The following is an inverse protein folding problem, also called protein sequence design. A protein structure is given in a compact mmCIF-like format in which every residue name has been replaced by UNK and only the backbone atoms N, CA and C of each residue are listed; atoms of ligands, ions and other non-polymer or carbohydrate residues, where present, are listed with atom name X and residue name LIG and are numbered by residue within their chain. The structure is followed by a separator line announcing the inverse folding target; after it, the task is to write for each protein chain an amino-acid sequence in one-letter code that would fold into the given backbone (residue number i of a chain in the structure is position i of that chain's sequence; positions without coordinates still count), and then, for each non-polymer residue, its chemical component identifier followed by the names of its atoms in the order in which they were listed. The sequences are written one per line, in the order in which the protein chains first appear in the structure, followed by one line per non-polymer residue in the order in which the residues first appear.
data_IF_582173164176
#
_entry.id   IF_582173164176
#
_cell.length_a   1.000
_cell.length_b   1.000
_cell.length_c   1.000
_cell.angle_alpha   90.00
_cell.angle_beta   90.00
_cell.angle_gamma   90.00
#
_symmetry.space_group_name_H-M   'P 1'
#
loop_
_entity.id
_entity.type
_entity.pdbx_description
1 polymer ?
#
# COMPACT_ATOMS: atom_id res chain seq x y z
N UNK A 1 8.79 -47.18 -45.99
CA UNK A 1 10.58 -46.69 -45.80
C UNK A 1 10.38 -44.97 -44.94
N UNK A 2 10.94 -45.20 -43.99
CA UNK A 2 10.87 -43.70 -42.60
C UNK A 2 11.59 -42.78 -43.24
N UNK A 3 11.80 -41.59 -43.84
CA UNK A 3 12.75 -40.24 -43.94
C UNK A 3 13.30 -39.93 -42.34
N UNK A 4 13.99 -40.53 -42.29
CA UNK A 4 14.85 -39.97 -40.55
C UNK A 4 15.21 -38.71 -40.52
N UNK A 5 14.16 -37.54 -40.51
CA UNK A 5 15.34 -36.17 -40.23
C UNK A 5 15.72 -35.99 -39.04
N UNK A 6 17.20 -35.90 -39.18
CA UNK A 6 17.97 -35.17 -38.04
C UNK A 6 18.23 -34.11 -38.00
N UNK A 7 17.84 -33.38 -36.99
CA UNK A 7 17.90 -31.82 -36.58
C UNK A 7 19.55 -31.76 -36.00
N UNK A 8 20.55 -30.85 -36.51
CA UNK A 8 22.08 -30.73 -35.94
C UNK A 8 22.14 -29.87 -35.20
N UNK A 9 21.72 -29.73 -33.74
CA UNK A 9 22.04 -28.55 -32.69
C UNK A 9 23.55 -28.06 -33.03
N UNK A 10 22.79 -26.55 -33.22
CA UNK A 10 23.82 -25.23 -33.77
C UNK A 10 24.52 -25.07 -32.43
N UNK A 11 25.38 -25.52 -31.51
CA UNK A 11 26.01 -24.88 -30.70
C UNK A 11 26.26 -23.29 -30.62
N UNK A 12 25.74 -22.04 -30.37
CA UNK A 12 25.76 -21.23 -30.23
C UNK A 12 27.40 -20.96 -28.87
N UNK A 13 27.89 -20.06 -29.89
CA UNK A 13 29.33 -19.33 -28.81
C UNK A 13 28.44 -18.37 -27.81
N UNK A 14 29.20 -18.12 -27.16
CA UNK A 14 29.41 -17.24 -25.51
C UNK A 14 29.15 -16.12 -26.22
N UNK A 15 28.57 -15.04 -26.15
CA UNK A 15 28.81 -13.36 -26.35
C UNK A 15 29.56 -12.86 -25.70
N UNK A 16 30.98 -12.08 -26.39
CA UNK A 16 31.97 -11.61 -25.94
C UNK A 16 31.95 -10.09 -25.11
N UNK A 17 32.18 -10.11 -24.04
CA UNK A 17 32.41 -9.39 -22.96
C UNK A 17 32.98 -7.79 -23.78
N UNK A 18 32.15 -6.92 -24.51
CA UNK A 18 32.21 -5.39 -24.69
C UNK A 18 32.83 -5.42 -23.45
N UNK A 19 34.19 -4.64 -23.54
CA UNK A 19 34.71 -3.61 -22.32
C UNK A 19 33.71 -2.24 -22.88
N UNK A 20 33.11 -1.87 -21.12
CA UNK A 20 32.87 -0.55 -21.44
C UNK A 20 33.69 0.47 -21.62
N UNK A 21 33.55 1.57 -22.00
CA UNK A 21 34.08 2.16 -22.31
C UNK A 21 33.80 3.06 -20.66
N UNK A 22 34.79 3.07 -19.93
CA UNK A 22 34.98 4.24 -18.03
C UNK A 22 34.20 5.51 -19.06
N UNK A 23 33.65 6.05 -18.43
CA UNK A 23 33.20 7.89 -18.34
C UNK A 23 33.82 8.09 -17.23
N UNK A 24 34.33 9.55 -17.65
CA UNK A 24 35.32 10.38 -17.25
C UNK A 24 34.61 11.01 -15.54
N UNK A 25 33.46 11.04 -15.55
CA UNK A 25 33.27 12.01 -14.26
C UNK A 25 32.59 10.77 -13.39
N UNK A 26 32.35 9.82 -13.48
CA UNK A 26 31.64 8.20 -12.94
C UNK A 26 33.35 7.67 -12.65
N UNK A 27 33.97 8.43 -11.61
CA UNK A 27 35.11 7.67 -10.92
C UNK A 27 34.85 5.95 -11.10
N UNK A 28 36.16 5.41 -11.22
CA UNK A 28 36.51 4.07 -11.26
C UNK A 28 35.89 3.05 -10.10
N UNK A 29 34.75 3.54 -10.26
CA UNK A 29 33.74 1.98 -8.50
C UNK A 29 34.13 0.67 -8.83
N UNK A 30 35.15 0.21 -9.45
CA UNK A 30 35.70 -1.08 -9.53
C UNK A 30 35.59 -1.77 -8.17
N UNK A 31 34.51 -2.75 -7.55
CA UNK A 31 33.98 -3.44 -6.44
C UNK A 31 35.02 -4.33 -6.22
N UNK A 32 36.11 -3.78 -5.29
CA UNK A 32 37.12 -4.36 -4.87
C UNK A 32 36.60 -6.00 -4.26
N UNK A 33 37.04 -7.06 -4.25
CA UNK A 33 37.29 -8.27 -4.14
C UNK A 33 38.03 -8.46 -3.22
N UNK A 34 37.60 -9.46 -1.89
CA UNK A 34 38.68 -9.73 -1.54
C UNK A 34 39.36 -11.11 -2.14
N UNK A 35 40.63 -11.13 -2.20
CA UNK A 35 41.17 -12.47 -2.83
C UNK A 35 40.85 -13.82 -2.09
N UNK A 36 40.93 -13.78 -0.87
CA UNK A 36 40.79 -14.49 -0.44
C UNK A 36 39.13 -15.76 -0.15
N UNK A 37 38.21 -14.43 -0.39
CA UNK A 37 37.38 -14.77 0.34
C UNK A 37 35.94 -14.73 -0.47
N UNK A 38 36.56 -14.08 -1.78
CA UNK A 38 35.69 -13.78 -2.89
C UNK A 38 34.60 -12.90 -2.50
N UNK A 39 34.51 -12.09 -1.33
CA UNK A 39 33.80 -10.95 -1.28
C UNK A 39 33.96 -9.49 -0.91
N UNK A 40 33.08 -8.74 -1.81
CA UNK A 40 32.57 -7.45 -2.08
C UNK A 40 33.41 -6.55 -0.60
N UNK A 41 34.75 -6.65 -0.73
CA UNK A 41 35.21 -4.89 0.05
C UNK A 41 34.42 -3.50 0.33
N UNK A 42 33.76 -3.46 1.29
CA UNK A 42 33.11 -2.17 1.38
C UNK A 42 34.29 -1.03 1.74
N UNK A 43 34.67 -0.05 1.31
CA UNK A 43 35.38 0.71 1.70
C UNK A 43 34.60 1.43 3.08
N UNK A 44 35.33 1.24 4.08
CA UNK A 44 34.88 2.27 5.48
C UNK A 44 34.20 0.45 6.40
N UNK A 45 33.68 -0.43 5.96
CA UNK A 45 33.82 -1.91 6.63
C UNK A 45 35.33 -1.63 7.80
N UNK A 46 34.90 -1.27 9.32
CA UNK A 46 35.85 -1.58 10.28
C UNK A 46 36.80 -0.41 10.64
N UNK A 47 36.67 1.16 9.48
CA UNK A 47 37.21 1.69 9.84
C UNK A 47 36.63 3.08 10.50
N UNK A 48 36.43 2.41 12.18
CA UNK A 48 36.26 3.05 13.04
C UNK A 48 36.99 4.74 13.07
N UNK A 49 36.05 5.64 12.33
CA UNK A 49 36.66 6.91 12.78
C UNK A 49 36.62 7.36 14.06
N UNK A 50 38.40 7.01 15.00
CA UNK A 50 37.89 7.93 16.33
C UNK A 50 37.60 9.30 16.22
N UNK A 51 36.39 9.17 16.94
CA UNK A 51 35.83 10.87 17.10
C UNK A 51 36.82 11.20 18.66
N UNK A 52 37.24 11.79 18.73
CA UNK A 52 38.41 11.97 20.25
C UNK A 52 37.59 12.95 21.17
N UNK A 53 35.78 12.51 20.66
CA UNK A 53 34.84 12.81 21.94
C UNK A 53 34.16 11.56 22.45
N UNK A 54 34.28 10.74 21.89
CA UNK A 54 33.23 9.48 22.50
C UNK A 54 34.77 8.44 22.94
N UNK A 55 34.92 8.69 24.42
CA UNK A 55 35.00 7.61 25.74
C UNK A 55 34.98 6.02 25.22
N UNK A 56 35.81 5.32 24.51
CA UNK A 56 35.45 3.83 24.14
C UNK A 56 35.28 3.18 25.58
N UNK A 57 34.46 2.21 26.02
CA UNK A 57 34.04 2.08 27.11
C UNK A 57 34.86 0.50 27.62
N UNK A 58 36.07 0.57 26.69
CA UNK A 58 36.89 -0.51 27.70
C UNK A 58 37.84 0.11 28.29
N UNK A 59 37.72 1.51 29.36
CA UNK A 59 38.60 1.77 30.15
C UNK A 59 38.41 1.99 31.42
N UNK A 60 37.10 1.20 31.39
CA UNK A 60 36.17 0.74 32.71
C UNK A 60 36.45 -0.69 33.15
N UNK A 61 37.28 -1.50 33.63
CA UNK A 61 37.64 -2.19 34.24
C UNK A 61 38.79 -1.93 34.74
N UNK A 62 38.71 -1.70 36.54
CA UNK A 62 39.59 -1.71 37.44
C UNK A 62 38.70 -2.63 38.65
N UNK A 63 38.38 -3.24 38.18
CA UNK A 63 38.37 -5.04 39.28
C UNK A 63 38.90 -5.49 40.38
N UNK A 64 39.11 -4.89 40.97
CA UNK A 64 40.12 -5.27 42.29
C UNK A 64 40.19 -6.65 42.10
N UNK A 65 41.50 -7.13 42.05
CA UNK A 65 41.76 -8.89 42.02
C UNK A 65 41.76 -9.49 43.44
N UNK A 66 40.39 -10.08 43.66
CA UNK A 66 39.99 -10.88 44.77
C UNK A 66 40.93 -12.32 44.38
N UNK A 67 41.64 -11.98 46.36
CA UNK A 67 43.06 -12.94 45.64
C UNK A 67 42.45 -14.01 47.06
N UNK A 68 41.67 -15.25 45.87
CA UNK A 68 41.08 -16.15 46.48
C UNK A 68 42.16 -17.25 46.77
N UNK A 69 43.34 -17.39 47.16
CA UNK A 69 44.22 -18.37 47.12
C UNK A 69 43.46 -19.91 47.97
N UNK A 70 42.77 -20.97 47.58
CA UNK A 70 42.41 -21.90 48.24
C UNK A 70 43.75 -22.78 47.88
N UNK A 71 44.19 -23.33 49.44
CA UNK A 71 44.95 -24.23 49.18
C UNK A 71 44.52 -25.52 49.31
N UNK A 72 44.83 -26.83 49.19
CA UNK A 72 44.64 -28.36 48.59
C UNK A 72 45.06 -28.96 49.97
N UNK A 73 44.48 -29.72 50.79
CA UNK A 73 44.82 -30.76 52.12
C UNK A 73 46.36 -31.15 52.10
N UNK A 74 46.98 -30.80 50.87
CA UNK A 74 48.20 -31.64 50.75
C UNK A 74 49.52 -30.73 50.50
N UNK A 75 49.28 -29.47 50.44
CA UNK A 75 50.43 -28.37 51.15
C UNK A 75 50.99 -27.85 49.73
N UNK A 76 50.56 -28.18 48.38
CA UNK A 76 51.81 -27.78 47.82
C UNK A 76 50.98 -26.88 46.65
N UNK A 77 52.03 -25.85 45.68
CA UNK A 77 51.31 -25.19 45.15
C UNK A 77 50.33 -25.06 43.88
N UNK A 78 49.31 -25.34 43.31
CA UNK A 78 48.95 -26.07 42.68
C UNK A 78 49.37 -24.39 41.28
N UNK A 79 50.30 -24.81 40.01
CA UNK A 79 50.50 -24.12 39.04
C UNK A 79 49.15 -23.54 38.43
N UNK A 80 48.87 -22.23 37.85
CA UNK A 80 48.00 -21.39 37.33
C UNK A 80 47.54 -22.48 35.78
N UNK A 81 46.63 -23.05 36.30
CA UNK A 81 45.78 -23.46 34.27
C UNK A 81 45.80 -22.52 33.74
N UNK A 82 46.17 -22.34 32.41
CA UNK A 82 45.76 -21.60 31.89
C UNK A 82 44.26 -21.29 31.42
N UNK A 83 43.29 -20.24 31.76
CA UNK A 83 42.17 -19.95 31.37
C UNK A 83 41.53 -20.16 30.09
N UNK A 84 41.04 -21.87 29.86
CA UNK A 84 40.09 -21.88 28.68
C UNK A 84 39.19 -21.74 28.88
N UNK A 85 38.91 -20.48 27.66
CA UNK A 85 37.77 -19.48 26.95
C UNK A 85 36.32 -20.35 27.64
N UNK A 86 35.98 -19.34 29.15
CA UNK A 86 34.43 -20.19 29.43
C UNK A 86 33.65 -20.34 28.01
N UNK A 87 33.15 -21.42 27.72
CA UNK A 87 32.06 -21.73 27.16
C UNK A 87 31.10 -20.91 27.32
N UNK A 88 30.29 -19.96 26.74
CA UNK A 88 28.97 -19.19 27.03
C UNK A 88 27.75 -19.94 27.15
N UNK A 89 27.64 -19.58 27.80
CA UNK A 89 26.20 -20.29 28.49
C UNK A 89 25.51 -20.36 28.03
N UNK A 90 24.38 -21.36 27.00
CA UNK A 90 23.46 -21.10 26.04
C UNK A 90 22.35 -19.85 26.61
N UNK A 91 22.13 -19.25 26.08
CA UNK A 91 21.28 -17.71 25.67
C UNK A 91 20.44 -18.67 26.45
N UNK A 92 19.70 -18.05 27.39
CA UNK A 92 17.89 -18.12 28.68
C UNK A 92 16.93 -17.66 26.85
N UNK A 93 16.49 -19.27 27.01
CA UNK A 93 15.34 -19.27 26.04
C UNK A 93 14.32 -18.14 25.73
N UNK A 94 14.17 -17.56 24.43
CA UNK A 94 13.36 -16.23 25.06
C UNK A 94 12.32 -16.54 25.08
N UNK A 95 11.42 -15.27 25.71
CA UNK A 95 10.47 -15.96 26.25
C UNK A 95 9.41 -15.90 25.41
N UNK A 96 7.99 -16.73 24.87
CA UNK A 96 7.46 -17.26 23.98
C UNK A 96 6.76 -15.63 23.42
N UNK A 97 7.44 -15.84 22.40
CA UNK A 97 6.80 -14.34 21.91
C UNK A 97 5.03 -14.57 21.64
N UNK A 98 4.46 -13.44 22.90
CA UNK A 98 2.78 -12.87 22.47
C UNK A 98 2.52 -13.40 20.90
N UNK A 99 1.79 -13.97 21.10
CA UNK A 99 1.05 -14.43 19.56
C UNK A 99 0.93 -13.37 18.55
N UNK A 100 1.74 -12.56 17.74
CA UNK A 100 1.63 -11.74 16.89
C UNK A 100 -0.03 -11.52 16.68
N UNK A 101 -1.09 -10.37 16.97
CA UNK A 101 -2.19 -11.21 16.32
C UNK A 101 -1.96 -10.02 15.42
N UNK A 102 -1.69 -10.50 14.10
CA UNK A 102 -2.34 -9.96 13.26
C UNK A 102 -3.59 -9.27 13.13
N UNK A 103 -4.17 -8.42 13.12
CA UNK A 103 -5.63 -7.88 12.39
C UNK A 103 -5.58 -8.62 10.83
N UNK A 104 -5.29 -9.66 10.56
CA UNK A 104 -5.98 -10.70 9.90
C UNK A 104 -7.79 -9.98 10.13
N UNK A 105 -7.96 -9.04 9.21
CA UNK A 105 -9.80 -8.35 9.00
C UNK A 105 -10.53 -9.90 8.89
N UNK A 106 -10.51 -11.00 9.80
CA UNK A 106 -11.38 -12.39 9.57
C UNK A 106 -12.12 -11.80 8.43
N UNK A 107 -12.89 -12.12 7.59
CA UNK A 107 -13.98 -12.43 7.32
C UNK A 107 -15.24 -12.91 7.89
N UNK A 108 -15.13 -12.97 9.20
CA UNK A 108 -16.20 -13.26 9.91
C UNK A 108 -17.96 -12.68 9.50
N UNK A 109 -18.02 -13.10 8.39
CA UNK A 109 -19.41 -12.79 8.37
C UNK A 109 -20.23 -12.13 9.39
N UNK A 110 -20.30 -10.81 9.73
CA UNK A 110 -21.15 -10.20 10.52
C UNK A 110 -22.58 -11.21 9.82
N UNK A 111 -23.26 -12.13 10.88
CA UNK A 111 -24.12 -12.57 10.35
C UNK A 111 -25.23 -11.66 9.75
N UNK A 112 -26.21 -12.07 9.07
CA UNK A 112 -27.18 -11.47 7.68
C UNK A 112 -28.27 -10.47 8.92
N UNK A 113 -27.71 -9.31 9.19
CA UNK A 113 -28.76 -8.51 9.93
C UNK A 113 -29.50 -8.21 8.56
N UNK A 114 -30.83 -9.51 8.23
CA UNK A 114 -31.90 -8.61 7.36
C UNK A 114 -31.61 -6.99 6.38
N UNK A 115 -30.73 -6.69 5.74
CA UNK A 115 -31.07 -5.70 4.90
C UNK A 115 -32.39 -5.65 4.19
N UNK A 116 -33.69 -5.14 5.11
CA UNK A 116 -34.77 -4.94 4.52
C UNK A 116 -35.02 -3.76 4.47
N UNK A 117 -35.38 -3.32 2.71
CA UNK A 117 -35.42 -2.20 2.21
C UNK A 117 -37.09 -1.63 2.88
N UNK A 118 -36.37 -0.94 3.88
CA UNK A 118 -38.00 0.09 4.08
C UNK A 118 -37.35 1.72 3.79
N UNK A 119 -38.10 1.77 2.58
CA UNK A 119 -37.79 3.79 2.42
C UNK A 119 -38.49 4.30 3.32
N UNK A 120 -37.89 5.48 3.60
CA UNK A 120 -38.46 6.52 4.17
C UNK A 120 -38.61 6.56 5.75
N UNK A 121 -37.43 6.32 6.59
CA UNK A 121 -37.85 6.78 7.65
C UNK A 121 -36.41 6.77 8.28
N UNK A 122 -36.36 8.03 8.71
CA UNK A 122 -34.43 8.70 9.25
C UNK A 122 -34.44 7.96 10.49
N UNK A 123 -33.81 6.56 11.05
CA UNK A 123 -34.07 6.17 11.81
C UNK A 123 -32.53 6.51 12.80
N UNK A 124 -33.68 7.92 14.14
CA UNK A 124 -32.47 8.59 15.19
C UNK A 124 -31.33 7.43 15.68
N UNK A 125 -30.11 7.33 14.70
CA UNK A 125 -29.22 6.63 15.70
C UNK A 125 -29.11 7.09 17.18
N UNK A 126 -29.26 6.01 18.16
CA UNK A 126 -29.48 6.45 19.59
C UNK A 126 -27.80 7.32 19.27
N UNK A 127 -27.83 8.15 20.32
CA UNK A 127 -26.29 8.82 20.49
C UNK A 127 -26.04 8.48 21.74
N UNK A 128 -25.28 7.84 22.40
CA UNK A 128 -24.69 7.71 23.47
C UNK A 128 -23.49 8.31 23.75
N UNK A 129 -24.16 9.04 24.82
CA UNK A 129 -23.09 9.92 25.86
C UNK A 129 -21.92 9.46 26.81
N UNK A 130 -20.97 9.73 26.83
CA UNK A 130 -20.32 8.83 28.09
C UNK A 130 -19.68 9.89 29.27
N UNK A 131 -19.95 9.77 30.03
CA UNK A 131 -19.49 10.87 31.39
C UNK A 131 -18.35 10.03 32.31
N UNK A 132 -17.26 10.44 32.19
CA UNK A 132 -16.27 10.16 33.22
C UNK A 132 -16.24 10.90 34.79
N UNK A 133 -17.03 10.49 35.49
CA UNK A 133 -17.29 11.23 36.66
C UNK A 133 -16.20 11.18 38.02
N UNK A 134 -15.40 11.62 38.72
CA UNK A 134 -14.33 11.24 39.43
C UNK A 134 -14.97 10.72 40.78
N UNK A 135 -14.64 9.61 41.90
CA UNK A 135 -14.67 9.19 42.74
C UNK A 135 -15.28 10.10 43.68
N UNK A 136 -16.11 10.50 44.66
CA UNK A 136 -16.35 11.50 45.49
C UNK A 136 -17.41 12.93 44.72
N UNK A 137 -17.77 13.37 43.77
CA UNK A 137 -18.69 13.82 43.26
C UNK A 137 -20.02 14.61 43.53
N UNK A 138 -20.59 15.19 44.53
CA UNK A 138 -21.58 15.33 45.58
C UNK A 138 -22.15 16.30 45.16
N UNK A 139 -23.24 16.62 44.30
CA UNK A 139 -24.07 17.84 43.39
C UNK A 139 -24.37 17.36 42.02
N UNK A 140 -25.29 18.19 41.70
CA UNK A 140 -26.34 18.05 40.61
C UNK A 140 -25.42 17.87 39.29
N UNK A 141 -25.27 17.09 38.40
CA UNK A 141 -24.42 17.24 37.38
C UNK A 141 -25.47 17.82 35.90
N UNK A 142 -25.24 18.84 36.22
CA UNK A 142 -25.92 19.84 34.81
C UNK A 142 -25.32 19.78 33.88
N UNK A 143 -25.85 19.18 32.35
CA UNK A 143 -25.87 18.47 30.92
C UNK A 143 -26.15 19.52 29.99
N UNK A 144 -25.90 20.68 29.64
CA UNK A 144 -26.55 21.54 29.16
C UNK A 144 -26.44 20.98 27.60
N UNK A 145 -27.53 20.40 26.91
CA UNK A 145 -27.05 20.08 25.37
C UNK A 145 -27.59 21.34 24.46
N UNK A 146 -27.22 21.56 23.72
CA UNK A 146 -27.37 22.61 22.49
C UNK A 146 -27.85 21.77 21.23
N UNK A 147 -29.20 21.29 20.70
CA UNK A 147 -29.41 20.81 19.69
C UNK A 147 -29.06 20.96 18.45
N UNK A 148 -28.85 22.26 18.55
CA UNK A 148 -28.28 22.49 17.16
C UNK A 148 -26.73 22.15 16.96
N UNK A 149 -25.93 22.60 18.12
CA UNK A 149 -24.35 21.82 18.06
C UNK A 149 -24.36 19.75 17.72
N UNK A 150 -25.39 19.37 18.54
CA UNK A 150 -25.49 17.80 18.12
C UNK A 150 -25.73 17.63 16.68
N UNK A 151 -26.54 18.13 16.43
CA UNK A 151 -26.77 18.04 14.35
C UNK A 151 -25.73 18.59 13.76
N UNK A 152 -25.21 20.04 13.99
CA UNK A 152 -23.81 20.03 13.32
C UNK A 152 -22.87 18.83 13.49
N UNK A 153 -22.07 18.61 14.89
CA UNK A 153 -21.04 17.43 14.93
C UNK A 153 -21.65 16.23 13.95
N UNK A 154 -23.22 15.95 14.16
CA UNK A 154 -23.29 14.79 13.00
C UNK A 154 -23.15 14.67 11.55
N UNK A 155 -23.14 15.91 11.21
CA UNK A 155 -23.16 16.36 9.95
C UNK A 155 -20.94 16.80 9.50
N UNK A 156 -20.28 17.06 10.23
CA UNK A 156 -18.67 17.32 10.21
C UNK A 156 -18.02 15.72 10.67
N UNK A 157 -18.43 14.92 10.71
CA UNK A 157 -17.63 14.11 10.59
C UNK A 157 -16.58 13.94 9.61
N UNK A 158 -17.08 14.57 8.30
CA UNK A 158 -16.09 14.09 7.14
C UNK A 158 -15.54 15.71 6.71
N UNK A 159 -15.94 16.79 7.68
CA UNK A 159 -14.90 18.38 7.65
C UNK A 159 -13.95 18.33 8.66
N UNK A 160 -13.09 18.22 7.99
CA UNK A 160 -11.50 18.78 9.04
C UNK A 160 -11.52 19.92 9.75
N UNK A 161 -11.88 19.63 10.99
CA UNK A 161 -11.36 20.91 11.37
C UNK A 161 -10.18 22.09 11.43
N UNK A 162 -9.80 22.75 11.04
CA UNK A 162 -8.92 23.64 10.96
C UNK A 162 -8.42 24.19 12.20
N UNK A 163 -7.35 23.90 13.02
CA UNK A 163 -6.75 23.74 14.24
C UNK A 163 -5.90 25.44 15.01
N UNK A 164 -6.81 26.12 14.53
CA UNK A 164 -6.33 27.69 14.49
C UNK A 164 -7.49 28.26 15.76
N UNK A 165 -6.74 28.28 16.88
CA UNK A 165 -7.68 29.11 18.30
C UNK A 165 -8.40 28.20 19.27
N UNK A 166 -7.87 27.20 19.79
CA UNK A 166 -7.82 27.23 21.18
C UNK A 166 -6.85 26.99 22.21
N UNK A 167 -7.02 27.60 23.30
CA UNK A 167 -6.01 27.90 24.68
C UNK A 167 -5.65 26.64 24.81
N UNK A 168 -3.97 26.30 24.77
CA UNK A 168 -4.05 25.03 25.70
C UNK A 168 -3.66 25.32 26.98
N UNK A 169 -4.18 24.76 27.97
CA UNK A 169 -4.23 24.61 29.00
C UNK A 169 -3.99 23.39 29.29
N UNK A 170 -3.09 22.51 30.11
CA UNK A 170 -2.66 21.20 30.46
C UNK A 170 -2.36 20.17 28.89
N UNK A 171 -0.93 20.62 29.23
CA UNK A 171 0.06 19.14 29.16
C UNK A 171 1.43 19.75 30.04
N UNK A 172 1.15 18.49 30.78
CA UNK A 172 2.40 18.54 32.00
C UNK A 172 3.89 18.04 31.45
N UNK A 173 4.79 18.27 32.00
CA UNK A 173 5.72 17.64 32.70
C UNK A 173 6.37 16.97 31.57
N UNK A 174 7.45 17.43 29.95
CA UNK A 174 8.49 16.68 30.11
C UNK A 174 9.92 17.31 30.28
N UNK A 175 10.47 16.80 31.28
CA UNK A 175 11.70 17.19 31.25
C UNK A 175 12.44 17.97 30.94
N UNK A 176 13.31 19.25 31.26
CA UNK A 176 14.09 20.28 30.49
C UNK A 176 15.71 19.45 30.47
N UNK A 177 16.00 18.51 29.42
CA UNK A 177 17.42 18.30 29.26
C UNK A 177 18.00 19.62 29.09
N UNK A 178 19.28 19.90 29.67
CA UNK A 178 20.67 20.73 29.38
C UNK A 178 20.89 21.45 28.32
N UNK A 179 20.85 22.55 28.11
CA UNK A 179 21.87 23.16 26.96
C UNK A 179 22.70 22.74 27.20
N UNK A 180 23.42 22.07 25.88
CA UNK A 180 24.70 22.09 25.65
C UNK A 180 24.88 23.71 24.28
N UNK A 181 25.58 24.35 24.79
CA UNK A 181 25.61 25.61 23.67
C UNK A 181 27.13 24.92 23.07
N UNK A 182 26.61 24.25 22.12
CA UNK A 182 27.40 23.94 20.21
C UNK A 182 27.89 25.73 19.71
N UNK A 183 28.60 25.12 19.94
CA UNK A 183 29.90 26.35 19.21
C UNK A 183 28.99 27.35 17.81
N UNK A 184 28.78 28.31 18.50
CA UNK A 184 28.31 29.14 16.81
C UNK A 184 29.50 29.36 15.64
N UNK A 185 29.50 28.59 15.04
CA UNK A 185 30.00 28.82 13.56
C UNK A 185 29.56 30.70 13.16
N UNK A 186 30.69 31.25 13.24
CA UNK A 186 30.00 32.70 12.68
C UNK A 186 30.02 32.07 10.78
N UNK A 187 29.14 32.06 10.17
CA UNK A 187 29.15 32.16 8.83
C UNK A 187 28.76 33.74 8.67
N UNK A 188 30.07 34.08 8.29
CA UNK A 188 30.02 35.34 7.23
C UNK A 188 28.76 35.13 6.23
N UNK A 189 28.42 36.78 6.51
CA UNK A 189 27.24 37.41 5.40
C UNK A 189 27.06 37.15 4.03
N UNK A 190 28.01 36.46 3.29
CA UNK A 190 28.06 36.86 1.97
C UNK A 190 27.44 37.36 1.23
N UNK A 191 26.74 38.68 1.04
CA UNK A 191 26.09 39.42 0.24
C UNK A 191 25.97 39.36 -1.15
N UNK A 192 26.29 38.47 -1.57
CA UNK A 192 26.68 37.91 -3.12
C UNK A 192 25.45 37.21 -3.59
N UNK A 193 24.44 37.29 -3.95
CA UNK A 193 23.81 36.56 -5.07
C UNK A 193 22.60 35.70 -4.33
N UNK A 194 21.62 36.45 -3.92
CA UNK A 194 20.48 35.59 -3.55
C UNK A 194 19.55 35.83 -5.14
N UNK A 195 20.18 34.91 -5.64
CA UNK A 195 19.71 34.51 -7.04
C UNK A 195 18.31 33.95 -6.78
N UNK A 196 16.87 34.51 -7.18
CA UNK A 196 15.63 34.06 -6.68
C UNK A 196 15.77 32.65 -6.99
N UNK A 197 15.85 31.87 -5.83
CA UNK A 197 15.74 30.38 -6.41
C UNK A 197 14.17 30.30 -6.42
N UNK A 198 14.06 30.37 -7.81
CA UNK A 198 12.56 29.67 -8.23
C UNK A 198 12.82 27.76 -8.17
N UNK A 199 12.11 28.12 -7.48
CA UNK A 199 11.02 26.84 -6.71
C UNK A 199 9.95 26.59 -7.55
N UNK A 200 9.77 24.93 -7.58
CA UNK A 200 8.86 24.23 -7.72
C UNK A 200 7.18 24.99 -8.19
N UNK A 201 7.03 25.57 -6.67
CA UNK A 201 5.87 26.49 -6.55
C UNK A 201 5.95 27.43 -6.51
N UNK A 202 7.16 28.23 -6.83
CA UNK A 202 6.77 29.59 -8.05
C UNK A 202 6.59 29.47 -9.38
N UNK A 203 6.50 28.47 -10.24
CA UNK A 203 6.13 27.91 -10.97
C UNK A 203 4.48 28.18 -11.09
N UNK A 204 3.81 29.07 -12.17
CA UNK A 204 2.49 29.52 -12.33
C UNK A 204 1.40 27.66 -12.48
N UNK A 205 0.40 27.49 -11.98
CA UNK A 205 -0.08 26.20 -11.62
C UNK A 205 -0.46 25.61 -12.74
N UNK A 206 -0.47 26.30 -14.47
CA UNK A 206 -0.41 26.09 -15.50
C UNK A 206 0.14 25.36 -15.97
N UNK A 207 2.26 26.04 -15.70
CA UNK A 207 3.18 25.25 -15.89
C UNK A 207 3.54 23.58 -15.21
N UNK A 208 2.78 23.92 -13.62
CA UNK A 208 3.16 22.88 -12.95
C UNK A 208 2.07 21.61 -13.44
N UNK A 209 0.40 21.99 -13.94
CA UNK A 209 0.19 20.92 -14.70
C UNK A 209 0.74 20.13 -15.64
N UNK A 210 1.27 21.15 -16.26
CA UNK A 210 2.10 20.67 -17.38
C UNK A 210 2.78 19.78 -17.28
N UNK A 211 3.76 19.87 -16.09
CA UNK A 211 5.18 18.74 -15.53
C UNK A 211 4.46 17.66 -14.80
N UNK A 212 3.12 18.19 -14.17
CA UNK A 212 2.04 16.87 -13.64
C UNK A 212 2.05 15.85 -14.59
N UNK A 213 1.22 15.93 -15.84
CA UNK A 213 1.17 15.57 -16.51
C UNK A 213 1.89 14.52 -17.72
N UNK A 214 2.96 15.33 -17.64
CA UNK A 214 4.20 14.47 -17.76
C UNK A 214 4.78 13.40 -16.89
N UNK A 215 4.50 13.94 -15.78
CA UNK A 215 4.87 12.62 -14.44
C UNK A 215 3.83 11.67 -14.78
N UNK A 216 2.86 11.69 -14.46
CA UNK A 216 1.42 11.28 -13.82
C UNK A 216 0.51 10.72 -15.11
N UNK A 217 0.73 11.00 -16.23
CA UNK A 217 0.53 10.68 -17.43
C UNK A 217 0.52 9.26 -18.33
N UNK A 218 -0.06 8.17 -17.81
CA UNK A 218 0.71 7.10 -18.48
C UNK A 218 -0.16 7.19 -20.21
N UNK A 219 0.83 6.86 -21.21
CA UNK A 219 0.45 6.95 -22.60
C UNK A 219 -0.47 5.52 -22.87
N UNK A 220 -0.60 4.36 -21.83
CA UNK A 220 -1.41 3.37 -22.07
C UNK A 220 -2.58 3.38 -21.02
N UNK A 221 -3.63 2.29 -20.91
CA UNK A 221 -4.19 2.30 -19.48
C UNK A 221 -3.56 1.62 -18.44
N UNK A 222 -3.61 1.86 -17.02
CA UNK A 222 -2.53 1.38 -16.35
C UNK A 222 -3.44 -0.31 -16.05
N UNK A 223 -2.59 -1.25 -16.29
CA UNK A 223 -2.88 -2.62 -16.17
C UNK A 223 -2.41 -3.22 -15.48
N UNK A 224 -3.41 -3.59 -13.96
CA UNK A 224 -3.33 -4.67 -12.79
C UNK A 224 -2.17 -5.67 -13.15
N UNK A 225 -2.72 -6.26 -14.40
CA UNK A 225 -2.60 -7.76 -14.85
C UNK A 225 -1.11 -7.54 -14.55
N UNK A 226 -0.32 -6.64 -15.98
CA UNK A 226 0.65 -6.40 -16.36
C UNK A 226 1.47 -4.82 -15.93
N UNK A 227 1.77 -4.72 -14.52
CA UNK A 227 2.54 -3.44 -14.27
C UNK A 227 3.36 -2.83 -15.05
N UNK A 228 3.18 -2.66 -16.11
CA UNK A 228 4.42 -2.56 -16.96
C UNK A 228 4.44 -1.11 -16.92
N UNK A 229 3.77 -0.51 -16.66
CA UNK A 229 3.27 1.53 -16.97
C UNK A 229 3.25 2.27 -15.24
N UNK A 230 3.51 1.45 -14.41
CA UNK A 230 3.16 1.58 -12.90
C UNK A 230 4.07 2.70 -12.03
N UNK A 231 5.14 2.44 -12.94
CA UNK A 231 6.51 3.62 -12.17
C UNK A 231 6.48 5.09 -13.00
N UNK A 232 4.74 5.12 -12.70
CA UNK A 232 4.46 7.42 -12.29
C UNK A 232 5.23 7.66 -10.98
N UNK A 233 5.39 8.50 -11.40
CA UNK A 233 6.33 8.72 -9.67
C UNK A 233 5.69 9.59 -8.66
N UNK A 234 4.76 8.04 -8.33
CA UNK A 234 3.98 8.55 -7.03
C UNK A 234 4.60 8.90 -5.60
N UNK A 235 6.16 8.81 -5.63
CA UNK A 235 6.64 10.02 -4.53
C UNK A 235 6.42 10.74 -4.62
N UNK A 236 6.81 12.13 -5.81
CA UNK A 236 6.52 12.95 -6.22
C UNK A 236 5.08 13.77 -5.77
N UNK A 237 4.25 12.87 -5.21
CA UNK A 237 2.83 13.15 -4.54
C UNK A 237 3.02 13.54 -3.06
N UNK A 238 4.08 12.83 -2.21
CA UNK A 238 4.36 12.39 -1.14
C UNK A 238 5.37 14.00 -0.67
N UNK A 239 5.18 14.75 -1.60
CA UNK A 239 6.34 15.98 -1.17
C UNK A 239 6.00 17.21 -0.66
N UNK A 240 4.57 17.41 -1.29
CA UNK A 240 3.47 18.66 -0.34
C UNK A 240 2.45 18.33 -0.80
N UNK A 241 1.29 18.87 0.15
CA UNK A 241 -0.16 19.11 -0.07
C UNK A 241 -0.56 19.43 -1.28
N UNK A 242 0.05 20.82 -1.52
CA UNK A 242 -0.58 21.33 -2.96
C UNK A 242 -0.06 20.40 -4.14
N UNK A 243 0.88 19.87 -4.46
CA UNK A 243 1.56 18.57 -5.23
C UNK A 243 0.57 17.24 -5.03
N UNK A 244 -0.05 17.24 -3.93
CA UNK A 244 -0.92 16.12 -3.78
C UNK A 244 -2.06 16.43 -4.31
N UNK A 245 -2.19 17.34 -3.88
CA UNK A 245 -4.20 18.14 -4.48
C UNK A 245 -3.93 18.36 -5.93
N UNK A 246 -3.30 19.37 -5.92
CA UNK A 246 -3.13 19.05 -7.64
C UNK A 246 -2.91 17.64 -8.20
N UNK A 247 -1.89 16.76 -8.21
CA UNK A 247 -1.22 16.14 -9.42
C UNK A 247 -2.04 14.67 -8.87
N UNK A 248 -2.89 14.65 -7.65
CA UNK A 248 -3.89 13.20 -7.98
C UNK A 248 -4.81 13.49 -8.95
N UNK A 249 -5.12 14.98 -8.89
CA UNK A 249 -6.37 15.26 -10.18
C UNK A 249 -6.72 14.66 -10.99
N UNK A 250 -4.92 14.93 -11.76
CA UNK A 250 -4.51 14.68 -12.89
C UNK A 250 -4.47 13.26 -13.15
N UNK A 251 -3.73 12.96 -11.78
CA UNK A 251 -3.30 10.81 -11.84
C UNK A 251 -4.41 10.38 -12.22
N UNK A 252 -5.54 10.48 -11.28
CA UNK A 252 -6.49 10.04 -11.39
C UNK A 252 -7.29 10.23 -12.21
N UNK A 253 -7.64 11.75 -12.96
CA UNK A 253 -8.66 11.66 -13.58
C UNK A 253 -8.73 11.84 -15.19
N UNK A 254 -7.19 11.81 -15.51
CA UNK A 254 -6.62 11.98 -16.62
C UNK A 254 -6.11 10.44 -17.59
N UNK A 255 -5.84 9.02 -16.40
CA UNK A 255 -5.68 7.82 -16.62
C UNK A 255 -6.78 7.08 -17.14
N UNK A 256 -6.66 5.84 -17.41
CA UNK A 256 -7.34 4.82 -17.53
C UNK A 256 -7.01 3.54 -17.28
N UNK A 257 -8.28 3.28 -16.37
CA UNK A 257 -7.84 2.08 -15.31
C UNK A 257 -8.33 0.96 -15.78
N UNK A 258 -7.43 -0.29 -16.32
CA UNK A 258 -8.13 -1.67 -16.41
C UNK A 258 -7.59 -2.78 -15.49
N UNK A 259 -8.84 -3.03 -15.12
CA UNK A 259 -8.89 -4.59 -14.02
C UNK A 259 -9.41 -5.78 -14.84
N UNK A 260 -8.42 -6.73 -14.89
CA UNK A 260 -9.14 -7.91 -15.37
C UNK A 260 -8.67 -8.91 -14.02
N UNK A 261 -8.98 -10.14 -14.00
CA UNK A 261 -8.44 -11.30 -13.16
C UNK A 261 -7.17 -11.61 -13.01
N UNK A 262 -6.43 -11.33 -12.01
CA UNK A 262 -5.15 -11.72 -11.70
C UNK A 262 -4.69 -13.69 -12.21
N UNK A 263 -4.54 -14.13 -12.73
CA UNK A 263 -4.50 -15.48 -12.49
C UNK A 263 -2.85 -16.15 -12.27
N UNK A 264 -1.91 -15.29 -11.92
CA UNK A 264 -0.51 -16.02 -10.70
C UNK A 264 -1.42 -15.94 -9.65
N UNK A 265 -0.74 -16.94 -9.13
CA UNK A 265 -1.04 -17.61 -7.57
C UNK A 265 0.17 -16.74 -6.87
N UNK A 266 -0.54 -16.18 -5.58
CA UNK A 266 0.68 -15.84 -4.38
C UNK A 266 0.09 -16.36 -3.18
N UNK A 267 0.89 -16.98 -2.20
CA UNK A 267 0.35 -17.79 -1.01
C UNK A 267 1.69 -16.43 -0.35
N UNK A 268 1.23 -16.63 0.86
CA UNK A 268 2.03 -15.89 2.19
C UNK A 268 3.19 -17.65 2.33
N UNK A 269 4.29 -17.14 3.14
CA UNK A 269 5.40 -18.10 2.93
C UNK A 269 4.93 -19.04 3.86
N UNK A 270 3.66 -19.10 4.73
CA UNK A 270 3.03 -19.77 5.73
C UNK A 270 1.89 -20.85 5.14
N UNK A 271 1.18 -20.42 3.84
CA UNK A 271 0.15 -20.72 3.69
C UNK A 271 0.42 -22.09 2.21
N UNK A 272 0.39 -23.31 3.18
CA UNK A 272 0.97 -24.68 1.72
C UNK A 272 0.53 -24.74 0.57
N UNK A 273 -0.89 -24.23 0.44
CA UNK A 273 -1.14 -23.93 -1.23
C UNK A 273 -1.72 -22.46 -1.40
N UNK A 274 -0.81 -21.93 -2.75
CA UNK A 274 -0.90 -20.83 -3.56
C UNK A 274 -2.07 -20.59 -3.70
N UNK A 275 -2.63 -19.75 -3.39
CA UNK A 275 -4.06 -18.89 -3.70
C UNK A 275 -3.93 -18.42 -4.98
N UNK A 276 -5.13 -17.96 -5.41
CA UNK A 276 -5.21 -17.30 -6.79
C UNK A 276 -4.81 -15.96 -6.18
N UNK A 277 -4.82 -14.81 -7.39
CA UNK A 277 -4.75 -13.49 -6.59
C UNK A 277 -5.87 -12.68 -6.85
N UNK A 278 -6.64 -13.04 -8.62
CA UNK A 278 -7.88 -12.78 -8.58
C UNK A 278 -8.37 -11.07 -8.73
N UNK A 279 -9.34 -10.89 -8.08
CA UNK A 279 -9.24 -9.24 -7.87
C UNK A 279 -8.91 -8.95 -6.52
N UNK A 280 -7.79 -9.71 -5.74
CA UNK A 280 -7.37 -8.57 -4.72
C UNK A 280 -6.74 -7.58 -4.66
N UNK A 281 -5.90 -7.43 -5.75
CA UNK A 281 -4.71 -6.50 -5.98
C UNK A 281 -5.62 -5.13 -6.58
N UNK A 282 -7.08 -5.52 -7.46
CA UNK A 282 -8.00 -4.60 -7.34
C UNK A 282 -8.69 -3.52 -6.31
N UNK A 283 -8.95 -4.61 -5.38
CA UNK A 283 -9.26 -4.20 -4.30
C UNK A 283 -8.32 -3.46 -3.28
N UNK A 284 -7.49 -4.02 -3.18
CA UNK A 284 -6.43 -3.58 -2.20
C UNK A 284 -6.12 -1.90 -2.85
N UNK A 285 -5.74 -1.87 -4.37
CA UNK A 285 -5.77 -0.29 -5.00
C UNK A 285 -7.10 0.04 -4.61
N UNK A 286 -7.76 0.07 -4.75
CA UNK A 286 -9.62 1.10 -4.12
C UNK A 286 -9.72 1.20 -3.12
N UNK A 287 -9.10 0.36 -1.92
CA UNK A 287 -9.17 0.16 -0.67
C UNK A 287 -8.01 1.22 -0.28
N UNK A 288 -6.60 1.14 -1.00
CA UNK A 288 -5.72 2.15 -0.52
C UNK A 288 -6.01 3.47 -1.35
N UNK A 289 -6.17 4.20 -2.42
CA UNK A 289 -6.34 5.04 -2.55
C UNK A 289 -7.51 6.00 -2.03
N UNK A 290 -8.53 5.49 -1.75
CA UNK A 290 -9.47 5.53 -0.36
C UNK A 290 -10.80 6.28 -1.37
N UNK A 291 -11.52 6.95 -1.04
CA UNK A 291 -12.98 7.33 -1.46
C UNK A 291 -12.88 8.95 -2.77
N UNK A 292 -11.66 9.29 -1.58
CA UNK A 292 -11.84 11.00 -2.05
C UNK A 292 -11.13 10.89 -3.24
N UNK A 293 -9.68 9.80 -3.51
CA UNK A 293 -9.14 9.50 -5.09
C UNK A 293 -9.95 8.64 -6.08
N UNK A 294 -11.09 7.80 -4.77
CA UNK A 294 -11.92 7.03 -6.25
C UNK A 294 -13.00 7.77 -6.91
N UNK A 295 -13.33 8.88 -5.92
CA UNK A 295 -14.65 10.03 -6.60
C UNK A 295 -13.70 10.28 -8.16
N UNK A 296 -12.28 10.35 -8.02
CA UNK A 296 -11.53 11.49 -9.16
C UNK A 296 -11.36 10.34 -10.48
N UNK A 297 -11.41 9.12 -10.64
CA UNK A 297 -11.28 8.51 -11.60
C UNK A 297 -12.62 8.56 -12.73
N UNK A 298 -12.25 8.90 -14.01
CA UNK A 298 -12.91 8.96 -14.64
C UNK A 298 -13.41 8.10 -15.90
N UNK A 299 -12.34 7.32 -15.97
CA UNK A 299 -12.57 6.17 -17.01
C UNK A 299 -11.64 5.03 -17.04
N UNK A 300 -12.54 3.83 -16.71
CA UNK A 300 -12.70 2.37 -15.85
C UNK A 300 -13.22 1.05 -17.19
N UNK A 301 -12.06 0.71 -17.21
CA UNK A 301 -12.25 -1.08 -17.85
C UNK A 301 -12.17 -2.15 -17.09
N UNK A 302 -13.39 -2.55 -16.91
CA UNK A 302 -13.25 -3.90 -15.87
C UNK A 302 -13.96 -5.55 -16.83
N UNK A 303 -12.39 -6.57 -17.01
CA UNK A 303 -12.76 -7.85 -17.55
C UNK A 303 -13.29 -8.64 -16.50
N UNK A 304 -14.18 -8.78 -16.56
CA UNK A 304 -15.06 -10.44 -15.32
C UNK A 304 -14.42 -11.22 -16.32
N UNK A 305 -13.41 -12.10 -15.53
CA UNK A 305 -13.35 -13.49 -15.90
C UNK A 305 -13.17 -14.72 -15.01
N UNK A 306 -13.60 -15.86 -15.50
CA UNK A 306 -14.06 -17.15 -14.71
C UNK A 306 -12.34 -17.81 -14.01
N UNK A 307 -12.17 -17.59 -12.67
CA UNK A 307 -11.22 -18.41 -12.13
C UNK A 307 -10.76 -20.09 -13.05
N UNK A 308 -9.28 -20.16 -13.66
CA UNK A 308 -8.92 -21.36 -14.40
C UNK A 308 -8.79 -22.30 -13.21
N UNK A 309 -9.64 -23.90 -13.72
CA UNK A 309 -9.37 -24.61 -12.86
C UNK A 309 -7.86 -25.03 -11.98
N UNK A 310 -6.92 -24.91 -13.14
CA UNK A 310 -5.66 -24.88 -12.84
C UNK A 310 -4.98 -23.81 -12.11
N UNK A 311 -5.40 -22.45 -11.76
CA UNK A 311 -5.41 -21.68 -11.14
C UNK A 311 -5.94 -21.50 -9.48
N UNK A 312 -6.88 -22.16 -9.64
CA UNK A 312 -7.96 -22.22 -8.44
C UNK A 312 -7.90 -23.39 -8.43
N UNK A 313 -7.23 -24.89 -7.73
CA UNK A 313 -7.44 -26.16 -7.93
C UNK A 313 -8.78 -26.33 -6.13
N UNK A 314 -8.65 -25.27 -5.17
CA UNK A 314 -9.06 -25.61 -4.13
C UNK A 314 -10.31 -25.51 -4.22
N UNK A 315 -10.88 -24.84 -4.92
CA UNK A 315 -12.47 -25.16 -5.43
C UNK A 315 -12.85 -25.74 -6.69
N UNK A 316 -14.32 -27.17 -5.53
CA UNK A 316 -14.31 -28.30 -5.99
C UNK A 316 -15.44 -27.82 -7.28
N UNK A 317 -16.25 -26.62 -7.34
CA UNK A 317 -17.69 -26.55 -8.19
C UNK A 317 -16.90 -25.98 -9.36
N UNK A 318 -17.16 -25.71 -10.46
CA UNK A 318 -17.27 -25.14 -11.71
C UNK A 318 -17.75 -23.62 -11.63
N UNK A 319 -19.24 -23.72 -10.16
CA UNK A 319 -19.78 -22.62 -9.68
C UNK A 319 -19.06 -21.73 -9.23
N UNK A 320 -18.81 -22.34 -7.93
CA UNK A 320 -17.27 -21.25 -7.33
C UNK A 320 -16.54 -20.76 -8.11
N UNK A 321 -15.82 -21.09 -9.33
CA UNK A 321 -14.87 -20.25 -9.70
C UNK A 321 -15.78 -19.40 -10.57
N UNK A 322 -16.69 -18.82 -10.74
CA UNK A 322 -17.38 -17.94 -11.34
C UNK A 322 -17.48 -16.45 -10.72
N UNK A 323 -16.81 -15.68 -11.75
CA UNK A 323 -16.45 -14.37 -11.28
C UNK A 323 -17.45 -13.61 -10.32
N UNK A 324 -19.06 -14.07 -10.61
CA UNK A 324 -19.82 -13.70 -10.42
C UNK A 324 -20.01 -13.68 -8.73
N UNK A 325 -19.86 -15.08 -8.09
CA UNK A 325 -19.03 -15.74 -6.46
C UNK A 325 -17.64 -14.93 -6.04
N UNK A 326 -17.30 -14.35 -6.64
CA UNK A 326 -15.59 -13.79 -6.27
C UNK A 326 -16.37 -12.58 -5.42
N UNK A 327 -16.06 -12.76 -3.81
CA UNK A 327 -16.17 -12.21 -2.74
C UNK A 327 -14.94 -10.52 -2.95
N UNK A 328 -14.21 -10.61 -3.87
CA UNK A 328 -13.03 -9.55 -3.93
C UNK A 328 -13.60 -8.45 -5.03
N UNK A 329 -14.32 -9.26 -5.37
CA UNK A 329 -15.20 -8.70 -7.31
C UNK A 329 -16.05 -7.63 -6.44
N UNK A 330 -16.82 -8.23 -5.64
CA UNK A 330 -18.19 -7.98 -5.56
C UNK A 330 -17.76 -6.82 -4.64
N UNK A 331 -16.98 -6.88 -3.48
CA UNK A 331 -16.50 -5.65 -2.50
C UNK A 331 -15.99 -4.80 -3.69
N UNK A 332 -15.03 -4.84 -4.74
CA UNK A 332 -14.66 -4.17 -5.56
C UNK A 332 -15.98 -3.10 -6.33
N UNK A 333 -17.10 -3.43 -6.73
CA UNK A 333 -18.13 -3.30 -6.63
C UNK A 333 -18.86 -2.32 -6.18
N UNK A 334 -18.84 -2.84 -4.83
CA UNK A 334 -19.24 -2.00 -3.94
C UNK A 334 -18.53 -0.39 -3.74
N UNK A 335 -17.38 -0.62 -4.01
CA UNK A 335 -16.38 0.11 -3.15
C UNK A 335 -16.93 1.30 -4.70
N UNK A 336 -17.06 0.99 -5.74
CA UNK A 336 -17.27 1.80 -7.19
C UNK A 336 -18.62 2.26 -7.08
N UNK A 337 -19.66 2.21 -6.59
CA UNK A 337 -21.01 2.68 -5.70
C UNK A 337 -20.80 4.22 -6.01
N UNK A 338 -19.38 4.93 -4.93
CA UNK A 338 -19.04 5.92 -4.86
C UNK A 338 -17.88 7.28 -5.86
N UNK A 339 -18.09 5.98 -6.75
CA UNK A 339 -17.25 6.95 -8.09
C UNK A 339 -18.08 7.61 -8.88
N UNK A 340 -17.35 8.80 -9.87
CA UNK A 340 -17.65 9.35 -10.74
C UNK A 340 -17.26 8.99 -12.09
N UNK A 341 -17.76 7.91 -12.38
CA UNK A 341 -17.09 7.50 -13.82
C UNK A 341 -17.79 9.00 -14.99
N UNK A 342 -17.16 8.93 -16.04
CA UNK A 342 -17.52 9.44 -17.17
C UNK A 342 -17.56 8.17 -18.17
N UNK A 343 -16.52 7.50 -18.46
CA UNK A 343 -16.59 6.37 -19.17
C UNK A 343 -16.43 4.91 -18.30
N UNK A 344 -17.15 3.91 -18.21
CA UNK A 344 -17.13 2.58 -17.61
C UNK A 344 -17.34 1.59 -18.90
N UNK A 345 -16.28 0.93 -18.83
CA UNK A 345 -16.01 -0.31 -20.25
C UNK A 345 -16.49 -1.82 -19.16
N UNK A 346 -17.36 -2.82 -19.65
CA UNK A 346 -17.32 -3.64 -19.12
C UNK A 346 -17.39 -5.55 -20.11
N UNK A 347 -16.77 -6.23 -20.18
CA UNK A 347 -16.01 -6.80 -20.98
C UNK A 347 -16.73 -8.60 -19.43
N UNK A 348 -17.69 -9.06 -20.20
CA UNK A 348 -17.99 -10.54 -19.56
C UNK A 348 -17.33 -11.34 -20.29
N UNK A 349 -16.40 -12.18 -19.39
CA UNK A 349 -15.66 -13.38 -19.55
C UNK A 349 -15.88 -15.25 -18.88
N UNK A 350 -16.27 -15.94 -19.69
CA UNK A 350 -16.15 -17.00 -18.72
C UNK A 350 -17.19 -18.32 -19.22
N UNK A 351 -17.49 -19.00 -18.47
CA UNK A 351 -17.68 -20.29 -19.11
C UNK A 351 -19.46 -20.23 -19.23
N UNK A 352 -20.21 -20.05 -18.42
CA UNK A 352 -21.31 -19.46 -18.12
C UNK A 352 -21.52 -18.31 -18.67
N UNK A 353 -22.96 -17.82 -19.28
CA UNK A 353 -23.27 -16.80 -19.41
C UNK A 353 -24.17 -15.98 -18.69
N UNK A 354 -23.42 -14.62 -18.30
CA UNK A 354 -24.57 -13.96 -16.82
C UNK A 354 -25.80 -14.25 -17.07
N UNK A 355 -26.72 -14.45 -15.91
CA UNK A 355 -27.95 -14.45 -16.43
C UNK A 355 -28.94 -13.61 -15.08
N UNK A 356 -30.39 -13.71 -15.52
CA UNK A 356 -31.11 -12.62 -14.43
C UNK A 356 -31.60 -13.38 -12.96
N UNK A 357 -30.80 -15.01 -12.62
CA UNK A 357 -30.12 -15.62 -11.71
C UNK A 357 -29.37 -15.02 -10.84
N UNK A 358 -28.68 -14.14 -10.91
CA UNK A 358 -26.70 -13.71 -10.69
C UNK A 358 -27.60 -12.38 -10.06
N UNK A 359 -28.54 -12.05 -9.66
CA UNK A 359 -29.27 -11.50 -8.70
C UNK A 359 -27.94 -10.50 -7.37
N UNK A 360 -27.50 -11.10 -6.91
CA UNK A 360 -26.63 -10.16 -6.09
C UNK A 360 -25.32 -9.66 -7.05
N UNK A 361 -24.79 -10.18 -7.72
CA UNK A 361 -23.67 -9.77 -8.96
C UNK A 361 -24.49 -8.41 -9.62
N UNK A 362 -25.80 -8.44 -10.04
CA UNK A 362 -26.40 -7.83 -11.09
C UNK A 362 -26.86 -6.44 -10.17
N UNK A 363 -26.82 -7.06 -8.80
CA UNK A 363 -27.32 -5.70 -7.80
C UNK A 363 -26.28 -4.49 -7.58
N UNK A 364 -25.13 -5.77 -6.85
CA UNK A 364 -23.96 -4.76 -6.87
C UNK A 364 -23.51 -3.82 -8.38
N UNK A 365 -23.38 -4.27 -9.42
CA UNK A 365 -23.20 -3.74 -10.53
C UNK A 365 -24.03 -2.83 -10.97
N UNK A 366 -25.57 -2.75 -11.04
CA UNK A 366 -26.38 -1.77 -11.31
C UNK A 366 -26.12 -0.56 -9.77
N UNK A 367 -25.72 -0.53 -8.98
CA UNK A 367 -25.42 0.47 -7.76
C UNK A 367 -23.96 1.86 -8.23
N UNK A 368 -23.43 1.08 -9.65
CA UNK A 368 -22.57 1.57 -9.86
C UNK A 368 -23.01 2.46 -11.36
N UNK A 369 -22.84 3.88 -11.14
CA UNK A 369 -23.39 4.93 -11.98
C UNK A 369 -22.16 5.50 -13.12
N UNK A 370 -22.18 5.82 -14.25
CA UNK A 370 -21.48 6.38 -15.27
C UNK A 370 -22.32 6.97 -16.22
N UNK A 371 -21.10 8.20 -16.60
CA UNK A 371 -22.07 8.71 -17.88
C UNK A 371 -22.01 7.64 -19.39
N UNK A 372 -21.15 7.39 -19.49
CA UNK A 372 -21.60 6.48 -20.45
C UNK A 372 -20.86 5.07 -20.22
N UNK A 373 -21.79 3.96 -20.27
CA UNK A 373 -21.66 2.49 -20.46
C UNK A 373 -21.03 1.65 -21.68
N UNK A 374 -20.37 1.04 -21.51
CA UNK A 374 -20.15 0.09 -22.85
C UNK A 374 -19.80 -1.30 -22.63
N UNK A 375 -20.73 -2.26 -22.96
CA UNK A 375 -20.16 -3.36 -22.68
C UNK A 375 -19.83 -4.30 -24.12
N UNK A 376 -18.10 -4.51 -24.24
CA UNK A 376 -17.90 -4.49 -25.10
C UNK A 376 -17.25 -6.32 -25.18
N UNK A 377 -16.90 -6.72 -26.14
CA UNK A 377 -16.72 -7.77 -26.57
C UNK A 377 -14.93 -8.16 -25.81
N UNK A 378 -14.22 -9.32 -25.40
CA UNK A 378 -13.14 -9.35 -25.09
C UNK A 378 -12.07 -8.85 -25.71
N UNK A 379 -11.09 -8.09 -26.00
CA UNK A 379 -10.15 -7.60 -27.06
C UNK A 379 -9.01 -8.52 -27.18
N UNK A 380 -8.70 -9.57 -26.76
CA UNK A 380 -7.93 -10.87 -26.84
C UNK A 380 -8.61 -11.59 -28.08
N UNK A 381 -9.97 -11.87 -27.75
CA UNK A 381 -10.90 -12.88 -28.38
C UNK A 381 -12.09 -11.71 -29.15
N UNK A 382 -11.86 -11.17 -30.32
CA UNK A 382 -12.59 -10.41 -31.09
C UNK A 382 -14.27 -11.16 -31.59
N UNK A 383 -13.70 -12.51 -32.03
CA UNK A 383 -14.70 -13.11 -31.89
C UNK A 383 -16.12 -13.92 -30.93
N UNK A 384 -15.62 -13.50 -29.94
CA UNK A 384 -16.16 -14.33 -28.89
C UNK A 384 -17.13 -13.16 -28.53
N UNK A 385 -18.39 -13.32 -28.27
CA UNK A 385 -19.72 -12.37 -27.86
C UNK A 385 -19.78 -12.40 -26.83
N UNK A 386 -19.86 -10.87 -25.69
CA UNK A 386 -20.01 -10.90 -24.40
C UNK A 386 -20.76 -11.95 -23.51
N UNK A 387 -20.42 -12.88 -22.62
CA UNK A 387 -20.56 -13.85 -21.97
C UNK A 387 -21.90 -12.88 -20.79
N UNK A 388 -22.80 -12.46 -21.25
CA UNK A 388 -24.23 -11.67 -20.48
C UNK A 388 -25.60 -11.84 -21.79
N UNK A 389 -26.76 -12.62 -20.84
CA UNK A 389 -27.51 -12.69 -21.79
C UNK A 389 -28.26 -11.36 -22.41
N UNK A 390 -29.26 -11.24 -23.71
CA UNK A 390 -29.10 -10.41 -24.54
C UNK A 390 -30.57 -9.66 -23.88
N UNK A 391 -31.27 -10.22 -23.23
CA UNK A 391 -31.99 -9.48 -22.57
C UNK A 391 -31.85 -8.63 -21.18
N UNK A 392 -30.64 -9.20 -20.46
CA UNK A 392 -30.15 -8.17 -19.47
C UNK A 392 -29.06 -7.34 -20.16
N UNK A 393 -28.61 -7.01 -21.42
CA UNK A 393 -27.51 -6.02 -21.63
C UNK A 393 -27.83 -4.61 -21.74
N UNK A 394 -29.43 -4.73 -22.22
CA UNK A 394 -30.05 -3.48 -22.49
C UNK A 394 -30.68 -2.68 -21.35
N UNK A 395 -31.51 -3.46 -20.51
CA UNK A 395 -31.50 -2.66 -18.79
C UNK A 395 -30.31 -2.58 -17.75
N UNK A 396 -29.63 -3.18 -17.97
CA UNK A 396 -28.42 -3.04 -17.27
C UNK A 396 -27.35 -1.74 -17.93
N UNK A 397 -27.33 -1.67 -19.06
CA UNK A 397 -26.49 -0.07 -19.40
C UNK A 397 -27.38 0.60 -19.05
N UNK A 398 -29.05 0.43 -19.16
CA UNK A 398 -29.72 1.75 -19.03
C UNK A 398 -29.86 2.30 -17.64
N UNK A 399 -29.70 0.88 -16.46
CA UNK A 399 -29.75 0.93 -15.21
C UNK A 399 -28.20 1.79 -14.68
N UNK A 400 -27.35 1.46 -15.11
CA UNK A 400 -25.86 2.03 -14.67
C UNK A 400 -25.67 3.38 -15.43
N UNK A 401 -26.43 3.85 -16.76
CA UNK A 401 -26.29 5.28 -17.20
C UNK A 401 -26.82 6.00 -16.71
N UNK A 402 -26.19 7.31 -16.04
CA UNK A 402 -26.49 8.37 -15.77
C UNK A 402 -27.21 9.26 -16.10
N UNK A 403 -28.80 9.84 -16.08
CA UNK A 403 -29.08 11.14 -16.88
C UNK A 403 -29.85 11.95 -15.66
N UNK A 404 -29.68 13.19 -15.71
CA UNK A 404 -28.16 13.73 -16.70
C UNK A 404 -26.97 13.32 -16.49
N UNK A 405 -25.85 13.69 -17.57
CA UNK A 405 -24.56 13.03 -17.41
C UNK A 405 -24.10 14.25 -16.96
N UNK A 406 -22.95 13.47 -15.69
CA UNK A 406 -22.36 14.82 -14.80
C UNK A 406 -21.26 15.40 -15.41
N UNK A 407 -20.54 14.75 -16.02
CA UNK A 407 -19.46 15.48 -17.30
C UNK A 407 -19.81 15.65 -18.76
N UNK A 408 -20.29 16.79 -18.85
CA UNK A 408 -20.94 17.44 -20.46
C UNK A 408 -19.39 17.53 -21.24
N UNK A 409 -19.32 17.06 -22.27
CA UNK A 409 -18.80 16.71 -23.32
C UNK A 409 -18.08 18.11 -23.84
N UNK A 410 -17.00 19.27 -22.71
CA UNK A 410 -16.85 20.36 -23.55
C UNK A 410 -16.29 20.17 -24.71
#
# INVERSE_FOLDING_TARGET
MPIARTSKSSKRRPPSLRKRASSLELGDRSTRYNKQTGRPIRDGAGKKQQDPEYVDSVIIEDDMPVETCSEDDEGNPRQPKRVTKRKRSPSPTPPPLSPIIYDEMSSSDPEVEDLGISAGAETNRALTLHFDIAPGFQGPLVVELDPAQLIYVGKCSDAKHNTENVPSIWRGGRRRKTKVTAPKINRRPSNDSQQLRIGFMSLPPELRNKVYRLLFVASRELNFVSPDNFCLSSAFLRTCRQVHDEGTSILYGENSFHFERHWRMRAPFWDPVPKEIGFKDMRLFLKMIGTVNLARIRTMRIIFEDAKPSSAPYLNSQEERRFVHDEHLLDCLRLLRQSELKKLTLCFHGRKTMTATDAKFLEALGQIQADKVEIIPNPKWYYMEPKIHYTLKRPLIELMTRNPPLHTVQ
#
